data_IF_275349910890
#
_entry.id   IF_275349910890
#
_cell.length_a   1.000
_cell.length_b   1.000
_cell.length_c   1.000
_cell.angle_alpha   90.00
_cell.angle_beta   90.00
_cell.angle_gamma   90.00
#
_symmetry.space_group_name_H-M   'P 1'
#
loop_
_entity.id
_entity.type
_entity.pdbx_description
1 polymer ?
#
# COMPACT_ATOMS: atom_id res chain seq x y z
N UNK A 1 -16.96 4.16 0.92
CA UNK A 1 -15.64 3.49 -0.08
C UNK A 1 -14.71 2.90 0.51
N UNK A 2 -13.94 1.37 0.38
CA UNK A 2 -13.03 1.12 1.33
C UNK A 2 -13.48 1.05 3.12
N UNK A 3 -14.89 0.33 3.10
CA UNK A 3 -15.35 -0.26 4.29
C UNK A 3 -14.74 -1.36 4.69
N UNK A 4 -14.08 -2.18 4.07
CA UNK A 4 -13.73 -3.23 4.40
C UNK A 4 -12.25 -3.29 5.65
N UNK A 5 -11.71 -1.56 5.40
CA UNK A 5 -10.12 -0.96 5.94
C UNK A 5 -11.08 -0.12 7.19
N UNK A 6 -10.94 -0.53 8.72
CA UNK A 6 -11.71 0.04 9.68
C UNK A 6 -10.78 1.44 10.18
N UNK A 7 -10.92 2.45 10.44
CA UNK A 7 -10.04 3.52 10.80
C UNK A 7 -9.37 4.10 9.67
N UNK A 8 -8.36 5.04 10.30
CA UNK A 8 -7.77 5.80 9.02
C UNK A 8 -8.58 6.53 8.33
N UNK A 9 -9.58 7.01 8.51
CA UNK A 9 -10.45 8.04 8.19
C UNK A 9 -10.38 9.03 7.44
N UNK A 10 -8.88 10.03 8.31
CA UNK A 10 -7.91 11.45 7.70
C UNK A 10 -7.42 10.48 6.35
N UNK A 11 -6.97 9.55 6.25
CA UNK A 11 -5.92 8.93 5.24
C UNK A 11 -7.54 8.11 4.14
N UNK A 12 -7.96 7.64 4.44
CA UNK A 12 -9.19 7.46 3.36
C UNK A 12 -9.44 8.84 2.59
N UNK A 13 -9.92 10.20 3.30
CA UNK A 13 -10.09 10.80 2.58
C UNK A 13 -9.09 11.56 1.72
N UNK A 14 -8.02 11.65 2.46
CA UNK A 14 -6.34 12.12 1.55
C UNK A 14 -6.97 11.10 -0.10
N UNK A 15 -7.04 9.64 0.21
CA UNK A 15 -6.83 9.27 -0.80
C UNK A 15 -8.28 9.23 -2.06
N UNK A 16 -9.50 10.04 -1.26
CA UNK A 16 -10.79 9.68 -1.72
C UNK A 16 -10.56 11.22 -2.80
N UNK A 17 -9.73 12.49 -1.96
CA UNK A 17 -9.76 13.56 -2.88
C UNK A 17 -8.25 13.63 -3.78
N UNK A 18 -7.51 12.59 -3.59
CA UNK A 18 -6.12 12.65 -4.59
C UNK A 18 -6.90 11.71 -5.67
N UNK A 19 -7.81 10.67 -6.05
CA UNK A 19 -8.61 10.20 -6.88
C UNK A 19 -9.44 11.51 -7.65
N UNK A 20 -9.74 12.45 -7.49
CA UNK A 20 -10.38 13.54 -8.12
C UNK A 20 -9.41 15.04 -8.34
N UNK A 21 -8.22 14.69 -8.15
CA UNK A 21 -7.25 15.67 -8.42
C UNK A 21 -6.83 15.67 -9.91
N UNK A 22 -6.96 16.61 -10.33
CA UNK A 22 -6.07 16.59 -11.85
C UNK A 22 -4.36 16.52 -11.80
N UNK A 23 -3.69 17.10 -11.16
CA UNK A 23 -2.53 17.46 -10.39
C UNK A 23 -2.51 16.45 -9.23
N UNK A 24 -1.91 15.19 -9.55
CA UNK A 24 -1.23 14.50 -8.34
C UNK A 24 -0.06 14.06 -8.03
N UNK A 25 0.28 13.71 -6.51
CA UNK A 25 1.52 13.33 -6.43
C UNK A 25 1.87 12.08 -6.91
N UNK A 26 3.15 12.01 -7.27
CA UNK A 26 3.11 10.86 -7.76
C UNK A 26 4.11 9.49 -7.12
N UNK A 27 4.19 9.74 -5.91
CA UNK A 27 4.46 9.30 -4.41
C UNK A 27 3.86 9.28 -3.56
N UNK A 28 3.56 8.19 -2.69
CA UNK A 28 2.85 8.18 -1.62
C UNK A 28 4.35 7.42 -0.56
N UNK A 29 4.10 7.61 0.98
CA UNK A 29 4.58 6.93 2.05
C UNK A 29 3.48 6.59 2.87
N UNK A 30 3.04 5.05 3.23
CA UNK A 30 1.97 4.63 4.10
C UNK A 30 3.14 4.15 5.79
N UNK A 31 3.24 5.12 6.58
CA UNK A 31 3.86 4.77 7.36
C UNK A 31 3.62 4.35 8.69
N UNK A 32 3.81 4.00 9.41
CA UNK A 32 3.30 3.08 10.73
C UNK A 32 3.54 1.79 11.25
N UNK A 33 3.33 1.13 12.24
CA UNK A 33 3.99 0.06 12.67
C UNK A 33 3.11 -0.90 12.03
N UNK A 34 3.76 -2.14 12.24
CA UNK A 34 3.26 -3.61 11.39
C UNK A 34 1.98 -3.80 12.19
N UNK A 35 0.68 -3.93 10.98
CA UNK A 35 -0.41 -4.60 11.39
C UNK A 35 -1.30 -3.68 11.44
N UNK A 36 -1.37 -2.28 11.34
CA UNK A 36 -1.98 -1.56 11.21
C UNK A 36 -2.94 -1.24 10.01
N UNK A 37 -2.77 -2.24 8.81
CA UNK A 37 -3.71 -1.90 7.84
C UNK A 37 -3.37 -1.33 6.69
N UNK A 38 -1.92 -0.71 6.34
CA UNK A 38 -1.10 -0.30 5.28
C UNK A 38 -1.59 -0.88 4.05
N UNK A 39 -0.99 -2.31 3.70
CA UNK A 39 -1.20 -2.87 2.75
C UNK A 39 -2.49 -3.10 2.19
N UNK A 40 -3.58 -3.22 3.09
CA UNK A 40 -4.96 -3.32 3.27
C UNK A 40 -5.54 -2.10 2.36
N UNK A 41 -5.14 -0.92 2.89
CA UNK A 41 -5.61 -0.12 2.35
C UNK A 41 -5.16 0.17 1.21
N UNK A 42 -3.91 -0.02 0.81
CA UNK A 42 -3.02 0.22 -0.75
C UNK A 42 -3.50 -0.75 -1.46
N UNK A 43 -3.95 -1.39 -1.17
CA UNK A 43 -4.55 -2.56 -2.58
C UNK A 43 -6.13 -2.24 -2.61
N UNK A 44 -6.60 -2.14 -1.79
CA UNK A 44 -8.09 -1.09 -1.85
C UNK A 44 -7.85 0.03 -2.94
N UNK A 45 -7.73 0.80 -2.25
CA UNK A 45 -7.09 1.87 -3.01
C UNK A 45 -6.19 1.36 -4.62
N UNK A 46 -5.31 1.02 -4.57
CA UNK A 46 -5.14 0.04 -5.91
C UNK A 46 -6.00 -0.41 -7.09
N UNK A 47 -7.49 -1.14 -6.51
CA UNK A 47 -8.71 -1.46 -7.16
C UNK A 47 -9.09 0.02 -7.78
N UNK A 48 -9.40 0.74 -6.82
CA UNK A 48 -10.20 2.00 -7.32
C UNK A 48 -9.58 2.86 -8.23
N UNK A 49 -8.04 3.22 -8.23
CA UNK A 49 -6.91 3.42 -8.87
C UNK A 49 -7.05 2.81 -10.40
N UNK A 50 -7.06 1.88 -10.20
CA UNK A 50 -6.91 0.95 -11.60
C UNK A 50 -8.60 0.81 -12.43
N UNK A 51 -9.44 0.74 -11.69
CA UNK A 51 -11.05 0.45 -11.86
C UNK A 51 -11.27 1.38 -13.40
N UNK A 52 -11.78 0.83 -14.42
CA UNK A 52 -11.98 1.86 -15.48
C UNK A 52 -13.07 2.55 -15.30
N UNK A 53 -13.92 2.73 -14.38
CA UNK A 53 -15.20 3.23 -14.37
C UNK A 53 -14.89 4.45 -13.07
N UNK A 54 -13.72 4.20 -12.10
CA UNK A 54 -13.19 4.73 -10.77
C UNK A 54 -14.05 3.80 -9.58
N UNK A 55 -15.16 3.27 -9.45
CA UNK A 55 -15.81 2.61 -8.47
C UNK A 55 -14.57 1.89 -7.56
N UNK A 56 -13.62 0.93 -8.42
CA UNK A 56 -13.12 0.29 -7.71
C UNK A 56 -13.57 -0.92 -7.14
N UNK A 57 -15.02 -1.82 -7.66
CA UNK A 57 -15.33 -3.05 -7.33
C UNK A 57 -16.64 -3.11 -8.17
N UNK A 58 -16.54 -2.66 -9.07
CA UNK A 58 -17.76 -2.63 -10.43
C UNK A 58 -17.93 -3.88 -11.40
N UNK A 59 -17.09 -5.11 -10.88
CA UNK A 59 -16.70 -6.21 -11.94
C UNK A 59 -16.60 -6.04 -13.17
N UNK A 60 -16.09 -4.42 -13.47
CA UNK A 60 -15.18 -4.44 -15.01
C UNK A 60 -13.54 -5.18 -14.91
N UNK A 61 -13.34 -4.97 -16.13
CA UNK A 61 -12.24 -6.13 -16.32
C UNK A 61 -11.05 -6.17 -15.28
N UNK A 62 -10.63 -4.72 -15.34
CA UNK A 62 -9.30 -4.09 -14.11
C UNK A 62 -9.74 -4.33 -12.82
N UNK A 63 -11.03 -4.82 -11.97
CA UNK A 63 -11.53 -5.07 -10.96
C UNK A 63 -11.48 -6.63 -11.32
N UNK A 64 -11.77 -7.41 -12.05
CA UNK A 64 -11.76 -8.98 -11.81
C UNK A 64 -10.19 -9.27 -12.19
N UNK A 65 -9.21 -8.86 -12.64
CA UNK A 65 -7.41 -8.63 -12.80
C UNK A 65 -6.98 -8.57 -11.05
N UNK A 66 -7.46 -8.09 -10.83
CA UNK A 66 -7.42 -7.66 -9.21
C UNK A 66 -7.68 -8.18 -7.85
N UNK A 67 -8.09 -9.50 -8.02
CA UNK A 67 -8.55 -10.42 -6.86
C UNK A 67 -7.49 -10.56 -5.83
N UNK A 68 -7.09 -9.60 -5.11
CA UNK A 68 -6.49 -9.82 -3.62
C UNK A 68 -7.06 -10.45 -2.87
N UNK A 69 -8.15 -11.31 -2.61
CA UNK A 69 -8.50 -12.29 -1.98
C UNK A 69 -8.40 -13.45 -2.10
N UNK A 70 -8.29 -13.97 -3.04
CA UNK A 70 -8.20 -14.91 -4.05
C UNK A 70 -6.15 -15.47 -4.36
N UNK A 71 -5.91 -14.24 -3.82
CA UNK A 71 -4.03 -14.64 -4.32
C UNK A 71 -3.83 -14.37 -6.37
N UNK A 72 -5.19 -13.90 -6.55
CA UNK A 72 -5.15 -13.87 -8.06
C UNK A 72 -4.80 -12.29 -8.46
N UNK A 73 -3.91 -12.00 -8.74
CA UNK A 73 -3.27 -10.63 -9.31
C UNK A 73 -2.52 -10.66 -10.45
N UNK A 74 -3.36 -10.54 -11.83
CA UNK A 74 -2.78 -10.30 -12.97
C UNK A 74 -3.18 -9.65 -13.57
N UNK A 75 -3.33 -7.95 -12.75
CA UNK A 75 -3.61 -6.71 -13.57
C UNK A 75 -1.87 -6.23 -14.63
N UNK A 76 -2.12 -5.60 -15.58
CA UNK A 76 -0.78 -5.53 -15.80
C UNK A 76 -0.23 -4.15 -15.72
N UNK A 77 -0.85 -3.67 -15.33
CA UNK A 77 -0.91 -2.05 -14.38
C UNK A 77 -1.03 -1.96 -13.23
N UNK A 78 -0.87 -2.73 -12.24
CA UNK A 78 -0.26 -3.61 -11.23
C UNK A 78 0.82 -3.98 -10.74
N UNK A 79 1.78 -3.46 -10.05
CA UNK A 79 3.19 -4.30 -9.74
C UNK A 79 3.28 -3.94 -8.25
N UNK A 80 3.22 -5.29 -7.54
CA UNK A 80 3.66 -5.44 -5.88
C UNK A 80 5.33 -5.89 -6.10
N UNK A 81 6.04 -5.23 -5.32
CA UNK A 81 7.39 -5.35 -5.06
C UNK A 81 7.46 -5.76 -3.56
N UNK A 82 7.66 -6.99 -3.33
CA UNK A 82 7.89 -7.86 -2.31
C UNK A 82 9.36 -8.22 -1.70
N UNK A 83 9.50 -8.54 -0.61
CA UNK A 83 10.58 -8.75 -0.21
C UNK A 83 10.65 -10.15 -0.92
N UNK A 84 12.05 -11.14 -1.31
CA UNK A 84 11.61 -12.46 -1.56
C UNK A 84 12.06 -12.95 -0.30
N UNK A 85 11.23 -14.59 -0.34
CA UNK A 85 11.03 -15.41 0.69
C UNK A 85 12.32 -16.00 2.01
N UNK A 86 13.57 -15.72 1.45
CA UNK A 86 14.47 -15.56 1.45
C UNK A 86 15.68 -14.94 2.08
N UNK A 87 15.10 -13.23 2.07
CA UNK A 87 15.92 -12.01 1.86
C UNK A 87 15.18 -11.45 3.09
N UNK A 88 16.06 -10.59 3.62
CA UNK A 88 15.55 -9.96 4.66
C UNK A 88 15.54 -8.13 4.09
N UNK A 89 15.92 -7.67 2.97
CA UNK A 89 15.83 -6.74 2.03
C UNK A 89 15.59 -6.47 0.92
N UNK A 90 15.24 -5.71 0.45
CA UNK A 90 14.81 -5.27 -1.12
C UNK A 90 16.21 -5.02 -1.76
N UNK A 91 16.61 -5.61 -2.99
CA UNK A 91 17.59 -6.02 -3.54
C UNK A 91 17.59 -4.77 -4.54
N UNK A 92 19.18 -4.06 -5.08
CA UNK A 92 18.76 -3.11 -6.23
C UNK A 92 18.43 -4.13 -7.32
N UNK A 93 18.70 -5.30 -7.32
CA UNK A 93 18.17 -5.78 -8.70
C UNK A 93 16.48 -5.86 -8.52
N UNK A 94 15.50 -6.10 -7.43
CA UNK A 94 14.45 -5.40 -7.80
C UNK A 94 13.80 -4.25 -8.31
N UNK A 95 14.69 -3.33 -7.77
CA UNK A 95 14.54 -1.24 -8.48
C UNK A 95 14.97 -1.58 -9.51
N UNK A 96 16.02 -2.24 -9.51
CA UNK A 96 16.11 -2.20 -11.45
C UNK A 96 14.87 -2.67 -12.04
N UNK A 97 14.18 -3.70 -11.94
CA UNK A 97 13.47 -4.53 -12.85
C UNK A 97 11.91 -3.83 -12.77
N UNK A 98 11.53 -3.14 -11.68
CA UNK A 98 10.53 -2.24 -11.50
C UNK A 98 10.78 -1.00 -12.17
N UNK A 99 12.18 -0.46 -12.40
CA UNK A 99 12.27 0.54 -13.31
C UNK A 99 12.17 0.21 -15.09
N UNK A 100 12.84 -0.76 -15.02
CA UNK A 100 12.65 -1.60 -17.02
C UNK A 100 11.65 -1.55 -16.91
N UNK A 101 10.51 -2.23 -15.76
CA UNK A 101 8.53 -2.12 -16.09
C UNK A 101 8.21 -0.34 -16.05
N UNK A 102 8.59 0.37 -15.58
CA UNK A 102 8.40 1.99 -15.79
C UNK A 102 8.56 2.42 -17.07
N UNK A 103 9.32 1.47 -17.97
CA UNK A 103 9.13 2.51 -19.41
C UNK A 103 8.29 2.08 -20.45
N UNK A 104 7.45 0.68 -19.51
CA UNK A 104 6.02 0.81 -20.56
C UNK A 104 4.97 1.70 -19.73
N UNK A 105 4.45 1.98 -21.12
CA UNK A 105 2.98 2.90 -20.77
C UNK A 105 2.14 1.77 -20.26
N UNK A 106 1.00 2.28 -19.52
CA UNK A 106 -0.30 1.23 -19.14
C UNK A 106 -0.89 1.05 -20.28
N UNK A 107 -1.38 -0.48 -20.29
CA UNK A 107 -2.16 -1.16 -20.85
C UNK A 107 -3.26 -1.30 -21.03
N UNK A 108 -4.09 -1.87 -19.81
CA UNK A 108 -5.69 -1.55 -19.83
C UNK A 108 -6.11 -0.60 -18.94
N UNK A 109 -5.51 0.09 -18.53
CA UNK A 109 -5.98 1.26 -17.16
C UNK A 109 -5.32 2.27 -18.19
N UNK A 110 -6.00 3.61 -17.38
CA UNK A 110 -5.33 5.01 -17.71
C UNK A 110 -3.94 5.44 -16.90
N UNK A 111 -3.91 4.42 -15.86
CA UNK A 111 -3.16 4.84 -15.15
C UNK A 111 -2.28 3.47 -14.58
N UNK A 112 -0.89 3.77 -14.10
CA UNK A 112 -0.49 2.31 -13.33
C UNK A 112 -0.20 2.20 -12.30
N UNK A 113 -0.14 1.36 -11.34
CA UNK A 113 0.52 1.48 -9.71
C UNK A 113 1.12 0.55 -9.71
N UNK A 114 2.61 1.13 -8.82
CA UNK A 114 3.30 0.30 -8.22
C UNK A 114 3.30 0.31 -5.94
N UNK A 115 3.24 -0.66 -5.94
CA UNK A 115 3.78 -0.70 -4.20
C UNK A 115 4.33 -1.80 -4.16
N UNK A 116 5.27 -0.98 -3.49
CA UNK A 116 6.89 -1.62 -2.44
C UNK A 116 6.32 -1.79 -0.98
N UNK A 117 6.52 -2.95 -0.76
CA UNK A 117 6.04 -3.35 0.47
C UNK A 117 7.59 -3.38 1.38
N UNK A 118 7.12 -3.51 2.38
CA UNK A 118 9.13 -2.82 3.52
C UNK A 118 9.58 -2.35 2.87
N UNK A 119 9.76 -1.02 2.14
CA UNK A 119 10.34 0.43 2.46
C UNK A 119 11.36 0.59 2.48
N UNK A 120 11.36 0.34 4.03
CA UNK A 120 12.62 0.77 5.13
C UNK A 120 13.52 -0.53 5.40
N UNK A 121 13.43 -1.75 4.45
CA UNK A 121 14.40 -2.74 3.82
C UNK A 121 14.65 -2.12 2.73
N UNK A 122 14.46 -1.44 2.32
CA UNK A 122 15.49 -1.44 1.34
C UNK A 122 17.27 -0.74 1.32
N UNK A 123 17.93 -1.62 0.34
CA UNK A 123 19.45 -1.46 0.70
C UNK A 123 20.18 -0.49 0.03
N UNK A 124 20.88 0.31 0.78
CA UNK A 124 21.29 1.74 -0.12
C UNK A 124 21.18 1.73 -1.26
N UNK A 125 21.93 0.89 -1.91
CA UNK A 125 22.23 0.72 -3.06
C UNK A 125 20.52 -0.01 -3.62
N UNK A 126 20.10 -0.11 -3.18
CA UNK A 126 18.58 -0.39 -3.62
C UNK A 126 17.67 1.03 -4.01
N UNK A 127 17.71 1.73 -3.05
CA UNK A 127 17.06 3.06 -2.54
C UNK A 127 18.07 3.96 -3.50
N UNK A 128 19.54 4.04 -3.64
CA UNK A 128 19.68 4.97 -4.53
C UNK A 128 19.59 4.69 -5.96
N UNK A 129 19.13 3.58 -6.52
CA UNK A 129 19.01 3.52 -7.94
C UNK A 129 17.32 3.25 -8.31
N UNK A 130 16.31 3.79 -7.05
CA UNK A 130 14.83 3.77 -6.98
C UNK A 130 14.89 5.51 -6.72
N UNK A 131 15.90 6.54 -6.94
CA UNK A 131 15.25 7.62 -6.72
C UNK A 131 14.94 8.16 -8.09
N UNK A 132 15.80 7.70 -9.15
CA UNK A 132 15.82 8.20 -10.58
C UNK A 132 14.32 8.13 -11.47
N UNK A 133 13.50 6.69 -10.35
CA UNK A 133 12.10 6.93 -10.75
C UNK A 133 11.49 7.80 -9.59
N UNK A 134 11.71 8.07 -9.13
CA UNK A 134 10.82 9.08 -7.57
C UNK A 134 10.91 10.31 -8.39
N UNK A 135 12.48 10.76 -9.12
CA UNK A 135 12.77 12.30 -9.47
C UNK A 135 11.71 12.55 -10.67
N UNK A 136 11.63 11.48 -11.62
CA UNK A 136 11.45 11.20 -13.20
C UNK A 136 10.21 10.70 -13.68
N UNK A 137 8.87 10.42 -12.54
CA UNK A 137 8.10 9.29 -13.13
C UNK A 137 7.59 9.38 -14.02
N UNK A 138 6.90 7.96 -14.79
CA UNK A 138 6.54 8.48 -16.18
C UNK A 138 4.81 8.75 -16.03
N UNK A 139 4.41 9.28 -17.05
CA UNK A 139 3.53 9.63 -16.94
C UNK A 139 1.87 8.61 -16.43
N UNK A 140 1.43 9.08 -15.42
CA UNK A 140 0.04 8.09 -14.93
C UNK A 140 0.10 7.21 -13.80
N UNK A 141 1.67 7.13 -13.39
CA UNK A 141 2.60 6.32 -12.44
C UNK A 141 2.06 6.48 -11.15
N UNK A 142 1.69 6.11 -10.21
CA UNK A 142 2.03 5.92 -8.77
C UNK A 142 2.32 5.17 -8.05
N UNK A 143 3.41 5.11 -7.18
CA UNK A 143 4.04 4.93 -6.52
C UNK A 143 3.80 5.00 -5.00
N UNK A 144 3.68 3.58 -4.03
CA UNK A 144 3.25 3.78 -2.84
C UNK A 144 4.32 2.54 -2.09
N UNK A 145 4.98 3.66 -1.27
CA UNK A 145 5.75 2.85 -0.12
C UNK A 145 5.21 2.38 1.25
N UNK A 146 5.37 1.48 1.56
CA UNK A 146 4.94 1.07 3.05
C UNK A 146 6.45 0.79 3.39
N UNK A 147 5.92 1.41 5.02
CA UNK A 147 7.22 1.38 6.25
C UNK A 147 6.85 1.44 7.20
N UNK A 148 7.43 0.49 7.98
CA UNK A 148 7.17 0.82 9.96
C UNK A 148 7.68 1.63 10.41
N UNK A 149 8.70 2.66 9.71
CA UNK A 149 9.13 3.70 10.12
C UNK A 149 9.72 4.37 8.90
N UNK A 150 9.66 5.70 9.44
CA UNK A 150 10.39 6.32 8.57
C UNK A 150 12.05 7.04 8.51
N UNK A 151 12.48 6.80 9.82
CA UNK A 151 13.57 6.69 9.97
C UNK A 151 14.61 6.19 9.36
N UNK A 152 14.13 4.91 9.10
CA UNK A 152 15.02 3.67 7.96
C UNK A 152 15.39 4.26 6.91
N UNK A 153 14.38 5.17 6.28
CA UNK A 153 14.20 5.46 4.94
C UNK A 153 15.17 6.62 4.87
N UNK A 154 16.20 6.66 3.55
CA UNK A 154 17.03 7.85 3.03
C UNK A 154 16.26 8.99 3.23
N UNK A 155 16.75 10.32 3.59
CA UNK A 155 15.57 11.71 3.34
C UNK A 155 15.80 12.06 2.44
N UNK A 156 17.00 11.58 1.14
CA UNK A 156 16.32 11.66 -0.48
C UNK A 156 15.19 11.25 -0.83
N UNK A 157 14.46 9.64 -0.37
CA UNK A 157 13.55 9.36 -0.23
C UNK A 157 12.18 10.22 -0.03
N UNK A 158 11.90 10.66 1.71
CA UNK A 158 11.55 11.14 2.31
C UNK A 158 11.04 12.67 1.75
N UNK A 159 12.03 13.06 0.82
CA UNK A 159 11.91 14.29 0.38
C UNK A 159 11.19 14.27 -1.04
N UNK A 160 10.84 13.10 -1.63
CA UNK A 160 9.92 13.17 -2.78
C UNK A 160 8.45 12.71 -2.48
N UNK A 161 8.35 11.99 -1.41
CA UNK A 161 7.02 11.27 -1.06
C UNK A 161 6.36 12.32 -0.55
N UNK A 162 4.69 12.00 -0.65
CA UNK A 162 3.42 12.51 0.46
C UNK A 162 3.08 11.63 1.27
N UNK A 163 3.75 11.94 2.97
CA UNK A 163 3.60 10.86 3.84
C UNK A 163 2.60 10.44 4.59
N UNK A 164 1.36 9.58 4.51
CA UNK A 164 0.48 9.15 4.94
C UNK A 164 0.31 8.46 6.19
N UNK A 165 0.22 8.91 7.62
CA UNK A 165 0.77 8.22 8.86
C UNK A 165 -0.23 7.43 8.83
N UNK A 166 -0.22 6.43 9.55
CA UNK A 166 -0.99 5.18 10.31
C UNK A 166 -1.02 4.95 11.80
N UNK A 167 -2.04 5.79 12.11
CA UNK A 167 -1.88 5.45 13.90
C UNK A 167 -2.52 3.95 14.30
N UNK A 168 -1.81 3.78 15.47
CA UNK A 168 -2.45 2.64 15.79
C UNK A 168 -4.31 2.38 15.97
N UNK A 169 -4.74 1.34 15.95
CA UNK A 169 -6.59 1.59 15.84
C UNK A 169 -6.96 1.95 17.47
N UNK A 170 -8.35 2.47 17.41
CA UNK A 170 -8.52 2.28 18.69
C UNK A 170 -9.09 0.88 19.61
N UNK A 171 -9.02 0.34 20.14
CA UNK A 171 -9.48 -0.88 20.57
C UNK A 171 -10.80 -0.75 20.41
N UNK A 172 -11.60 -0.65 20.48
CA UNK A 172 -13.04 -0.61 19.59
C UNK A 172 -13.08 -2.05 18.36
N UNK A 173 -12.10 -0.56 17.58
CA UNK A 173 -12.11 -1.28 16.08
C UNK A 173 -11.18 -2.28 16.33
N UNK A 174 -10.22 -2.65 16.70
CA UNK A 174 -9.44 -4.18 16.61
C UNK A 174 -10.20 -5.02 17.14
N UNK A 175 -11.38 -5.08 18.51
CA UNK A 175 -12.26 -5.54 18.90
C UNK A 175 -13.24 -6.50 17.85
N UNK A 176 -13.64 -5.49 16.98
CA UNK A 176 -14.46 -6.03 15.81
C UNK A 176 -13.92 -6.59 14.93
N UNK A 177 -12.78 -5.91 14.52
CA UNK A 177 -12.03 -6.78 13.61
C UNK A 177 -11.83 -8.33 13.70
N UNK A 178 -11.20 -8.62 15.22
CA UNK A 178 -11.12 -10.27 15.73
C UNK A 178 -12.21 -10.83 15.39
N UNK A 179 -13.61 -10.01 16.39
CA UNK A 179 -14.62 -11.26 16.00
C UNK A 179 -15.26 -11.14 14.65
N UNK A 180 -14.84 -10.53 13.39
CA UNK A 180 -15.28 -10.53 12.27
C UNK A 180 -14.44 -11.64 11.68
N UNK A 181 -12.73 -11.68 12.02
CA UNK A 181 -12.31 -12.96 12.03
C UNK A 181 -12.34 -14.50 12.98
N UNK A 182 -13.77 -14.45 13.60
CA UNK A 182 -13.89 -15.61 14.36
C UNK A 182 -13.12 -15.85 15.64
N UNK A 183 -12.46 -15.16 16.04
CA UNK A 183 -11.76 -14.94 17.69
C UNK A 183 -13.53 -14.18 18.07
N UNK A 184 -13.06 -15.23 19.59
CA UNK A 184 -14.29 -15.02 20.91
C UNK A 184 -14.14 -13.91 21.88
N UNK A 185 -15.44 -13.67 21.94
CA UNK A 185 -15.67 -12.22 22.77
C UNK A 185 -14.94 -11.92 23.55
N UNK A 186 -14.67 -12.76 24.51
CA UNK A 186 -13.56 -12.72 25.96
C UNK A 186 -11.85 -12.73 25.45
N UNK A 187 -11.84 -13.40 24.32
CA UNK A 187 -10.40 -13.47 24.00
C UNK A 187 -10.37 -12.11 23.38
N UNK A 188 -10.95 -11.77 22.31
CA UNK A 188 -11.20 -10.38 21.66
C UNK A 188 -10.99 -8.99 22.08
N UNK A 189 -11.43 -9.10 23.47
CA UNK A 189 -11.71 -7.50 24.55
C UNK A 189 -9.96 -7.78 24.78
N UNK A 190 -9.26 -8.64 25.49
CA UNK A 190 -7.91 -9.17 25.76
C UNK A 190 -6.52 -8.87 24.77
N UNK A 191 -7.26 -9.64 23.65
CA UNK A 191 -6.08 -9.34 22.75
C UNK A 191 -6.38 -7.79 21.58
N UNK A 192 -7.53 -7.28 21.94
CA UNK A 192 -7.30 -5.74 21.19
C UNK A 192 -6.86 -5.06 22.43
N UNK A 193 -7.01 -4.76 23.94
CA UNK A 193 -5.84 -4.11 24.79
C UNK A 193 -4.35 -3.94 24.41
N UNK A 194 -4.23 -5.66 24.34
CA UNK A 194 -2.82 -5.70 24.30
C UNK A 194 -1.62 -5.63 22.97
N UNK A 195 -2.73 -5.92 21.93
CA UNK A 195 -2.29 -5.32 20.26
C UNK A 195 -1.77 -4.06 20.25
N UNK A 196 -1.69 -3.43 21.34
CA UNK A 196 -1.47 -1.70 21.13
C UNK A 196 -1.93 -1.32 19.82
N UNK A 197 -3.37 -1.33 19.53
CA UNK A 197 -4.18 -0.59 18.14
C UNK A 197 -3.41 -1.45 16.56
N UNK A 198 -2.92 -2.57 16.46
CA UNK A 198 -2.24 -3.41 15.67
C UNK A 198 -3.02 -4.92 15.58
N UNK A 199 -4.05 -5.05 14.40
CA UNK A 199 -4.80 -6.15 14.16
C UNK A 199 -3.64 -7.39 14.17
N UNK A 200 -2.92 -7.11 12.98
CA UNK A 200 -1.87 -7.71 12.83
C UNK A 200 -1.00 -9.01 13.63
N UNK A 201 -0.62 -7.86 15.21
CA UNK A 201 -0.07 -8.48 16.19
C UNK A 201 -0.64 -9.19 17.39
N UNK A 202 -2.37 -8.52 16.95
CA UNK A 202 -3.60 -9.37 17.95
C UNK A 202 -3.57 -10.94 17.33
N UNK A 203 -3.71 -10.94 16.06
CA UNK A 203 -3.45 -12.17 15.70
C UNK A 203 -2.39 -13.43 15.58
#
# INVERSE_FOLDING_TARGET
MWDSVLGHEQNKEFLQNFLQREARPHALLFCGAEGLGKKKLALEFAKTFLCLNGKGDDGCEACRLLNFADGNVSHPDFILVERLPEKRDLSIEQMRDLAKQAAFAPVLSKNKICIVEDADRLTEAAANSFLKLLEEPPAGWLIILLASSEDKLLTTILSRVVKLRFNPLAVADVKKLLLARGVAENESEVLARISEGSVGTAL
#
